data_IF_118124430844
#
_entry.id   IF_118124430844
#
_cell.length_a   1.000
_cell.length_b   1.000
_cell.length_c   1.000
_cell.angle_alpha   90.00
_cell.angle_beta   90.00
_cell.angle_gamma   90.00
#
_symmetry.space_group_name_H-M   'P 1'
#
loop_
_entity.id
_entity.type
_entity.pdbx_description
1 polymer ?
#
# COMPACT_ATOMS: atom_id res chain seq x y z
N UNK A 1 2.36 4.19 1.67
CA UNK A 1 1.16 4.58 0.73
C UNK A 1 0.64 4.66 -0.70
N UNK A 2 -0.62 5.02 -0.91
CA UNK A 2 -0.90 4.68 -1.89
C UNK A 2 -1.21 5.66 -3.13
N UNK A 3 -0.88 5.29 -4.61
CA UNK A 3 -1.04 6.44 -4.99
C UNK A 3 -2.34 6.30 -5.86
N UNK A 4 -3.23 7.01 -5.68
CA UNK A 4 -4.54 7.20 -6.13
C UNK A 4 -4.59 7.96 -7.21
N UNK A 5 -4.10 8.72 -7.19
CA UNK A 5 -4.03 10.73 -8.55
C UNK A 5 -4.39 9.60 -10.01
N UNK A 6 -4.84 10.62 -10.47
CA UNK A 6 -4.86 10.40 -12.24
C UNK A 6 -3.51 10.32 -12.73
N UNK A 7 -2.70 9.27 -13.26
CA UNK A 7 -1.31 9.47 -14.06
C UNK A 7 -1.24 10.41 -15.26
N UNK A 8 -0.85 11.82 -14.83
CA UNK A 8 -0.92 12.92 -15.73
C UNK A 8 0.08 13.13 -15.83
N UNK A 9 1.51 12.08 -15.53
CA UNK A 9 2.64 12.70 -15.85
C UNK A 9 3.67 11.86 -16.37
N UNK A 10 4.45 11.52 -17.29
CA UNK A 10 4.54 10.51 -17.89
C UNK A 10 6.28 10.25 -17.51
N UNK A 11 6.93 8.59 -16.84
CA UNK A 11 8.12 8.25 -16.65
C UNK A 11 8.68 7.72 -17.73
N UNK A 12 9.79 8.56 -18.58
CA UNK A 12 10.59 7.46 -18.69
C UNK A 12 11.59 7.28 -18.76
N UNK A 13 12.27 5.93 -18.37
CA UNK A 13 13.42 5.55 -17.93
C UNK A 13 14.20 4.82 -18.92
N UNK A 14 15.34 4.57 -18.58
CA UNK A 14 16.47 4.21 -19.66
C UNK A 14 16.86 2.62 -18.19
N UNK A 15 16.43 1.67 -17.86
CA UNK A 15 16.98 0.41 -17.30
C UNK A 15 17.78 -0.77 -18.11
N UNK A 16 18.26 -1.47 -17.24
CA UNK A 16 19.17 -3.03 -18.05
C UNK A 16 18.09 -3.31 -18.33
N UNK A 17 18.04 -4.63 -19.35
CA UNK A 17 17.31 -5.71 -20.08
C UNK A 17 16.99 -6.44 -18.80
N UNK A 18 17.52 -6.87 -18.03
CA UNK A 18 17.36 -7.55 -16.65
C UNK A 18 16.94 -7.13 -15.37
N UNK A 19 16.92 -5.43 -15.19
CA UNK A 19 15.90 -4.72 -14.36
C UNK A 19 13.92 -4.43 -15.21
N UNK A 20 14.08 -4.69 -16.18
CA UNK A 20 12.98 -4.90 -17.25
C UNK A 20 12.47 -6.34 -17.20
N UNK A 21 13.24 -7.13 -16.84
CA UNK A 21 12.49 -8.44 -17.03
C UNK A 21 11.98 -8.88 -15.90
N UNK A 22 13.15 -8.69 -14.48
CA UNK A 22 12.59 -8.94 -13.08
C UNK A 22 11.36 -7.72 -12.70
N UNK A 23 11.28 -6.41 -13.22
CA UNK A 23 9.97 -5.57 -12.87
C UNK A 23 8.60 -6.42 -13.84
N UNK A 24 8.90 -7.27 -14.67
CA UNK A 24 8.02 -7.95 -15.65
C UNK A 24 7.51 -9.02 -15.05
N UNK A 25 8.24 -9.94 -14.47
CA UNK A 25 8.11 -10.79 -13.51
C UNK A 25 7.41 -10.98 -12.82
N UNK A 26 7.99 -9.59 -11.64
CA UNK A 26 7.03 -9.71 -10.32
C UNK A 26 5.65 -8.24 -10.45
N UNK A 27 5.69 -7.92 -11.25
CA UNK A 27 4.59 -7.45 -12.10
C UNK A 27 3.18 -8.40 -12.28
N UNK A 28 3.70 -9.27 -13.20
CA UNK A 28 2.87 -10.60 -13.85
C UNK A 28 2.40 -11.66 -12.66
N UNK A 29 3.71 -11.28 -11.85
CA UNK A 29 2.92 -12.37 -10.32
C UNK A 29 1.76 -12.00 -9.71
N UNK A 30 1.57 -10.31 -9.00
CA UNK A 30 0.49 -9.55 -8.75
C UNK A 30 -0.44 -9.36 -10.00
N UNK A 31 -0.65 -9.58 -11.16
CA UNK A 31 -1.81 -9.26 -12.06
C UNK A 31 -1.59 -7.46 -12.42
N UNK A 32 -0.86 -7.04 -12.09
CA UNK A 32 -0.83 -5.46 -12.11
C UNK A 32 0.21 -5.14 -13.40
N UNK A 33 -0.01 -3.70 -14.00
CA UNK A 33 1.00 -3.21 -14.78
C UNK A 33 2.69 -2.89 -14.32
N UNK A 34 3.32 -3.53 -14.74
CA UNK A 34 5.01 -2.40 -14.66
C UNK A 34 4.92 -1.17 -13.82
N UNK A 35 4.00 -0.41 -14.46
CA UNK A 35 4.43 0.89 -14.13
C UNK A 35 3.13 0.87 -12.43
N UNK A 36 2.29 0.17 -12.14
CA UNK A 36 1.62 -0.10 -10.78
C UNK A 36 2.75 -0.93 -9.77
N UNK A 37 3.51 -1.87 -10.72
CA UNK A 37 4.72 -2.68 -10.07
C UNK A 37 5.04 -1.27 -8.78
N UNK A 38 5.85 -0.93 -9.79
CA UNK A 38 6.75 0.19 -9.64
C UNK A 38 6.46 1.46 -8.29
N UNK A 39 5.15 1.80 -8.41
CA UNK A 39 4.36 2.59 -7.36
C UNK A 39 4.39 1.73 -6.07
N UNK A 40 4.19 0.25 -6.37
CA UNK A 40 4.25 -0.85 -5.05
C UNK A 40 5.51 -0.69 -4.59
N UNK A 41 6.34 -1.15 -5.23
CA UNK A 41 7.55 -1.49 -4.36
C UNK A 41 8.44 0.25 -4.14
N UNK A 42 7.72 1.14 -5.18
CA UNK A 42 8.06 2.70 -4.32
C UNK A 42 8.14 3.07 -2.81
N UNK A 43 6.31 2.53 -2.92
CA UNK A 43 5.62 2.94 -1.82
C UNK A 43 6.06 1.70 -0.69
N UNK A 44 6.15 0.62 -0.61
CA UNK A 44 7.07 -0.15 0.06
C UNK A 44 8.54 0.27 1.03
N UNK A 45 9.31 0.70 -0.49
CA UNK A 45 10.18 1.52 -0.11
C UNK A 45 10.35 2.58 1.44
N UNK A 46 9.58 3.49 0.49
CA UNK A 46 9.37 4.47 1.37
C UNK A 46 8.83 4.99 2.87
N UNK A 47 7.56 3.31 2.72
CA UNK A 47 7.29 2.70 4.23
C UNK A 47 8.54 2.47 5.25
N UNK A 48 9.29 1.63 4.30
CA UNK A 48 9.98 0.82 5.18
C UNK A 48 11.34 2.14 5.47
N UNK A 49 11.47 3.28 4.92
CA UNK A 49 12.94 3.92 4.98
C UNK A 49 12.07 4.92 6.08
N UNK A 50 10.73 5.31 6.05
CA UNK A 50 9.46 6.67 6.72
C UNK A 50 10.22 7.77 5.72
N UNK A 51 10.60 7.61 4.40
CA UNK A 51 10.59 8.58 3.56
C UNK A 51 9.18 9.32 3.22
N UNK A 52 8.79 10.83 3.70
CA UNK A 52 7.66 11.10 3.31
C UNK A 52 7.33 12.25 1.83
N UNK A 53 7.13 11.78 1.09
CA UNK A 53 7.10 12.38 0.17
C UNK A 53 6.51 13.80 -0.03
N UNK A 54 7.69 15.21 0.56
CA UNK A 54 6.77 16.08 0.58
C UNK A 54 5.95 17.06 -0.43
N UNK A 55 4.48 17.17 -0.61
CA UNK A 55 3.91 17.54 -1.30
C UNK A 55 2.40 16.55 -1.22
N UNK A 56 2.58 15.36 -0.94
CA UNK A 56 0.85 14.36 0.20
C UNK A 56 0.45 15.33 0.87
N UNK A 57 -0.60 15.95 0.58
CA UNK A 57 -0.89 16.48 1.46
C UNK A 57 -1.68 15.05 2.15
N UNK A 58 -1.25 14.66 3.73
CA UNK A 58 -1.65 13.45 4.32
C UNK A 58 -3.38 13.72 4.21
N UNK A 59 -3.59 13.25 3.74
CA UNK A 59 -5.27 12.93 4.39
C UNK A 59 -5.23 11.85 5.11
N UNK A 60 -6.12 12.66 5.95
CA UNK A 60 -6.04 11.47 7.55
C UNK A 60 -7.00 10.46 7.05
N UNK A 61 -6.78 8.88 6.73
CA UNK A 61 -7.34 7.69 6.58
C UNK A 61 -8.38 7.86 7.81
N UNK A 62 -9.48 7.74 8.02
CA UNK A 62 -10.37 7.58 9.37
C UNK A 62 -10.20 5.72 9.45
N UNK A 63 -10.44 5.64 10.51
CA UNK A 63 -10.77 4.71 11.38
C UNK A 63 -9.96 3.16 11.50
N UNK A 64 -9.36 3.53 12.96
CA UNK A 64 -9.23 2.01 13.77
C UNK A 64 -10.41 2.80 14.56
N UNK A 65 -11.33 2.27 14.16
CA UNK A 65 -12.68 1.81 15.19
C UNK A 65 -12.66 -0.04 15.08
N UNK A 66 -11.96 -0.02 15.82
CA UNK A 66 -11.62 -1.92 15.91
C UNK A 66 -12.89 -2.02 16.92
N UNK A 67 -13.96 -2.40 16.90
CA UNK A 67 -14.58 -2.83 17.93
C UNK A 67 -14.49 -3.58 19.21
N UNK A 68 -14.85 -2.93 19.99
CA UNK A 68 -14.62 -4.53 20.86
C UNK A 68 -15.97 -4.40 21.12
N UNK A 69 -16.53 -5.83 20.90
CA UNK A 69 -16.24 -6.96 21.27
C UNK A 69 -16.36 -6.86 22.16
N UNK A 70 -17.62 -7.43 22.67
CA UNK A 70 -18.42 -8.26 23.95
C UNK A 70 -17.54 -8.96 24.54
N UNK A 71 -17.70 -9.10 25.85
CA UNK A 71 -17.57 -10.52 26.63
C UNK A 71 -18.05 -9.70 28.23
N UNK A 72 -19.21 -9.84 28.76
CA UNK A 72 -19.34 -10.66 29.94
C UNK A 72 -20.93 -10.62 30.02
N UNK A 73 -21.66 -11.43 29.52
CA UNK A 73 -22.97 -12.22 30.04
C UNK A 73 -22.23 -13.84 30.56
N UNK A 74 -23.17 -14.08 31.65
CA UNK A 74 -22.80 -15.20 32.32
C UNK A 74 -21.80 -15.02 33.46
N UNK A 75 -22.19 -15.23 34.85
CA UNK A 75 -23.05 -16.37 35.63
C UNK A 75 -23.61 -16.26 37.11
N UNK A 76 -24.83 -16.23 37.09
CA UNK A 76 -25.25 -16.09 38.68
C UNK A 76 -26.65 -16.30 39.17
N UNK A 77 -27.30 -17.48 39.01
CA UNK A 77 -28.83 -17.81 39.43
C UNK A 77 -28.48 -18.44 40.80
N UNK A 78 -29.70 -18.69 41.56
CA UNK A 78 -29.76 -19.27 42.85
C UNK A 78 -29.99 -18.63 43.75
N UNK A 79 -30.53 -18.03 44.92
CA UNK A 79 -32.18 -18.79 45.46
C UNK A 79 -32.58 -17.73 46.42
#
# INVERSE_FOLDING_TARGET
>A
MRFTDTKSETLNLRVSPTFKQALKEAADHEQRSMVNMLEVLLGKYCDRKGIVPAGQKATPSPTHKRARADRRAHVGAAV
#
